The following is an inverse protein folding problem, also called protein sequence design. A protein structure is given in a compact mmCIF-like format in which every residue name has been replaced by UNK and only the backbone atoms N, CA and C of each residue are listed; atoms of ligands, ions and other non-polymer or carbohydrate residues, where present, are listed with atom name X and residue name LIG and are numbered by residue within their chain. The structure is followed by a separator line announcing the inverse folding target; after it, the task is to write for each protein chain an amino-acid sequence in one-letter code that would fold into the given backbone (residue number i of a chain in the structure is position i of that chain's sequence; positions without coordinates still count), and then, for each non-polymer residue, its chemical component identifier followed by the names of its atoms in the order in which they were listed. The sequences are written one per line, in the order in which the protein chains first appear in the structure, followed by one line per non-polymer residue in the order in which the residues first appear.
data_IF_772192754243
#
_entry.id   IF_772192754243
#
_cell.length_a   1.000
_cell.length_b   1.000
_cell.length_c   1.000
_cell.angle_alpha   90.00
_cell.angle_beta   90.00
_cell.angle_gamma   90.00
#
_symmetry.space_group_name_H-M   'P 1'
#
loop_
_entity.id
_entity.type
_entity.pdbx_description
1 polymer ?
#
# COMPACT_ATOMS: atom_id res chain seq x y z
N UNK A 1 -12.34 -19.48 -38.74
CA UNK A 1 -11.32 -18.30 -38.00
C UNK A 1 -12.25 -16.91 -37.52
N UNK A 2 -12.28 -16.64 -36.37
CA UNK A 2 -10.95 -16.52 -35.25
C UNK A 2 -12.67 -16.24 -34.23
N UNK A 3 -12.19 -17.33 -33.42
CA UNK A 3 -11.55 -17.34 -32.42
C UNK A 3 -12.02 -16.44 -30.95
N UNK A 4 -12.37 -16.64 -30.25
CA UNK A 4 -12.35 -16.39 -28.72
C UNK A 4 -11.44 -14.80 -28.66
N UNK A 5 -12.31 -14.03 -28.59
CA UNK A 5 -11.67 -12.83 -27.91
C UNK A 5 -12.52 -11.79 -27.50
N UNK A 6 -13.56 -12.68 -26.65
CA UNK A 6 -14.58 -11.18 -26.28
C UNK A 6 -14.58 -11.91 -24.30
N UNK A 7 -13.90 -12.96 -24.22
CA UNK A 7 -13.67 -13.18 -22.34
C UNK A 7 -12.43 -12.78 -21.93
N UNK A 8 -11.59 -11.97 -22.70
CA UNK A 8 -10.16 -11.82 -21.90
C UNK A 8 -10.73 -10.04 -21.75
N UNK A 9 -11.76 -9.42 -22.33
CA UNK A 9 -11.81 -7.43 -22.42
C UNK A 9 -12.57 -8.03 -21.54
N UNK A 10 -12.92 -8.65 -20.17
CA UNK A 10 -14.01 -8.49 -18.91
C UNK A 10 -13.33 -8.25 -17.25
N UNK A 11 -11.85 -8.45 -17.49
CA UNK A 11 -10.77 -8.70 -16.17
C UNK A 11 -10.62 -7.30 -15.93
N UNK A 12 -10.88 -6.05 -16.60
CA UNK A 12 -9.71 -5.17 -15.88
C UNK A 12 -10.31 -3.96 -16.54
N UNK A 13 -11.65 -4.01 -15.81
CA UNK A 13 -12.79 -2.71 -15.94
C UNK A 13 -13.68 -2.64 -14.48
N UNK A 14 -12.98 -3.30 -13.32
CA UNK A 14 -14.55 -3.49 -12.04
C UNK A 14 -13.15 -3.48 -11.14
N UNK A 15 -12.48 -2.52 -10.80
CA UNK A 15 -11.46 -2.48 -9.55
C UNK A 15 -11.50 -0.39 -9.63
N UNK A 16 -12.27 0.02 -9.27
CA UNK A 16 -12.14 1.54 -9.50
C UNK A 16 -12.62 1.79 -7.75
N UNK A 17 -13.69 1.00 -7.42
CA UNK A 17 -14.04 1.35 -6.28
C UNK A 17 -14.11 0.47 -5.01
N UNK A 18 -12.87 -0.25 -5.65
CA UNK A 18 -12.43 -1.23 -4.21
C UNK A 18 -11.16 -0.67 -3.47
N UNK A 19 -10.71 -0.48 -2.35
CA UNK A 19 -9.10 -0.81 -1.97
C UNK A 19 -8.55 -1.74 -2.50
N UNK A 20 -7.38 -1.45 -3.31
CA UNK A 20 -6.68 -2.51 -3.92
C UNK A 20 -6.06 -3.53 -3.05
N UNK A 21 -5.37 -4.74 -2.73
CA UNK A 21 -4.77 -5.43 -1.52
C UNK A 21 -3.68 -4.82 -0.70
N UNK A 22 -2.93 -3.63 -1.36
CA UNK A 22 -2.05 -3.08 -0.34
C UNK A 22 -2.70 -2.12 0.60
N UNK A 23 -3.73 -1.13 0.22
CA UNK A 23 -4.81 -0.48 0.71
C UNK A 23 -5.61 -1.20 1.77
N UNK A 24 -6.01 -2.19 1.35
CA UNK A 24 -6.31 -3.18 2.82
C UNK A 24 -5.89 -3.53 3.66
N UNK A 25 -4.44 -3.57 3.15
CA UNK A 25 -3.44 -4.10 4.06
C UNK A 25 -2.94 -2.87 5.08
N UNK A 26 -2.85 -1.75 4.59
CA UNK A 26 -2.95 -0.52 5.14
C UNK A 26 -3.62 0.43 6.17
N UNK A 27 -5.08 -0.38 5.59
CA UNK A 27 -6.18 0.69 6.11
C UNK A 27 -6.26 -0.65 7.79
N UNK A 28 -6.14 -1.85 7.86
CA UNK A 28 -5.67 -3.11 8.39
C UNK A 28 -5.30 -2.40 9.55
N UNK A 29 -3.56 -1.75 9.52
CA UNK A 29 -2.83 -1.36 10.33
C UNK A 29 -2.78 -0.44 10.92
N UNK A 30 -3.96 0.20 10.87
CA UNK A 30 -4.48 1.28 11.90
C UNK A 30 -3.39 2.86 11.95
N UNK A 31 -2.60 2.73 10.83
CA UNK A 31 -1.40 3.38 10.65
C UNK A 31 -1.63 4.12 8.93
N UNK A 32 -2.97 4.38 8.05
CA UNK A 32 -2.99 4.78 6.91
C UNK A 32 -3.01 6.18 6.89
N UNK A 33 -3.28 6.88 7.46
CA UNK A 33 -2.73 8.47 7.68
C UNK A 33 -1.77 8.84 7.36
N UNK A 34 -0.59 7.91 7.96
CA UNK A 34 0.74 8.13 7.93
C UNK A 34 1.35 7.58 6.88
N UNK A 35 1.04 6.46 6.16
CA UNK A 35 0.84 5.75 5.01
C UNK A 35 1.03 7.11 4.18
N UNK A 36 -0.25 7.23 3.97
CA UNK A 36 -0.33 8.23 3.08
C UNK A 36 0.10 9.37 2.91
N UNK A 37 0.38 10.22 4.18
CA UNK A 37 1.73 11.30 4.50
C UNK A 37 2.68 10.93 3.46
N UNK A 38 3.54 9.85 4.05
CA UNK A 38 4.59 8.95 3.82
C UNK A 38 4.77 9.21 1.58
N UNK A 39 3.70 8.38 1.58
CA UNK A 39 3.24 8.54 -0.02
C UNK A 39 3.08 9.45 -1.07
N UNK A 40 2.41 10.55 -0.58
CA UNK A 40 2.50 11.90 -0.52
C UNK A 40 3.33 12.66 -0.84
N UNK A 41 4.49 12.69 0.38
CA UNK A 41 6.03 13.13 0.25
C UNK A 41 6.63 12.39 -1.06
N UNK A 42 6.51 11.19 -1.15
CA UNK A 42 7.48 10.43 -2.12
C UNK A 42 7.07 11.03 -3.31
N UNK A 43 5.66 10.79 -3.34
CA UNK A 43 4.72 11.51 -4.97
C UNK A 43 5.23 13.00 -5.28
N UNK A 44 5.35 14.07 -4.28
CA UNK A 44 6.18 15.03 -4.38
C UNK A 44 7.40 14.97 -5.01
N UNK A 45 8.28 14.74 -4.10
CA UNK A 45 9.77 14.90 -3.60
C UNK A 45 10.44 13.60 -4.86
N UNK A 46 9.86 12.92 -5.20
CA UNK A 46 10.28 11.44 -6.09
C UNK A 46 11.78 10.55 -5.24
N UNK A 47 12.07 11.34 -3.90
CA UNK A 47 12.93 10.40 -3.12
C UNK A 47 12.42 10.59 -1.82
N UNK A 48 12.62 9.38 -1.44
CA UNK A 48 12.40 8.51 0.15
C UNK A 48 12.91 9.38 1.34
N UNK A 49 14.31 9.55 0.92
CA UNK A 49 15.73 10.51 2.02
C UNK A 49 14.96 11.80 2.39
N UNK A 50 14.41 12.32 1.58
CA UNK A 50 13.91 13.30 1.71
C UNK A 50 12.32 13.52 2.74
N UNK A 51 12.18 12.05 3.07
CA UNK A 51 10.51 12.14 3.54
C UNK A 51 10.75 12.05 4.99
N UNK A 52 11.88 11.71 5.48
CA UNK A 52 12.87 10.81 6.62
C UNK A 52 11.88 11.14 8.28
N UNK A 53 10.82 12.16 7.63
CA UNK A 53 10.38 12.83 9.40
C UNK A 53 8.67 11.76 9.25
N UNK A 54 8.62 11.66 7.66
CA UNK A 54 6.86 10.97 7.59
C UNK A 54 7.48 9.21 7.99
N UNK A 55 8.30 9.11 7.44
CA UNK A 55 9.02 7.93 8.03
C UNK A 55 8.92 7.33 9.36
N UNK A 56 9.33 8.02 9.79
CA UNK A 56 9.74 8.12 11.74
C UNK A 56 8.42 7.75 12.28
N UNK A 57 7.29 9.14 11.25
CA UNK A 57 5.88 8.94 11.97
C UNK A 57 5.32 7.95 11.66
N UNK A 58 5.40 7.52 10.46
CA UNK A 58 4.93 5.92 10.08
C UNK A 58 5.53 4.52 11.22
N UNK A 59 6.88 4.63 10.97
CA UNK A 59 7.45 3.67 11.93
C UNK A 59 6.89 3.90 13.88
N UNK A 60 6.30 5.51 14.23
CA UNK A 60 6.36 5.56 15.12
C UNK A 60 4.55 5.14 15.30
N UNK A 61 3.64 5.19 14.20
CA UNK A 61 2.06 4.57 14.52
C UNK A 61 2.40 3.31 14.42
N UNK A 62 3.28 2.53 13.73
CA UNK A 62 3.34 1.16 13.45
C UNK A 62 3.52 0.44 14.49
N UNK A 63 4.72 0.85 15.33
CA UNK A 63 5.36 0.14 16.78
C UNK A 63 3.67 0.36 18.06
N UNK A 64 3.38 1.19 17.87
CA UNK A 64 1.99 1.78 18.74
C UNK A 64 0.67 0.71 18.82
N UNK A 65 0.93 0.56 17.39
CA UNK A 65 -0.47 -0.54 17.40
C UNK A 65 0.26 -1.49 16.93
N UNK A 66 1.39 -2.27 17.10
CA UNK A 66 1.41 -4.01 17.29
C UNK A 66 1.86 -4.29 16.20
N UNK A 67 2.01 -3.70 14.88
CA UNK A 67 2.65 -4.53 13.96
C UNK A 67 3.16 -5.03 13.88
N UNK A 68 4.26 -4.99 14.43
CA UNK A 68 6.00 -5.82 14.36
C UNK A 68 5.99 -7.42 14.06
N UNK A 69 5.07 -7.82 14.06
CA UNK A 69 4.76 -9.18 13.86
C UNK A 69 4.18 -9.31 12.52
N UNK A 70 3.89 -8.55 11.53
CA UNK A 70 3.14 -8.28 10.23
C UNK A 70 4.65 -8.36 9.83
N UNK A 71 5.29 -7.86 9.30
CA UNK A 71 6.58 -7.61 9.09
C UNK A 71 7.92 -8.81 9.39
N UNK A 72 7.68 -9.82 10.53
CA UNK A 72 8.64 -10.77 10.39
C UNK A 72 8.59 -11.54 9.71
N UNK A 73 10.37 -11.69 8.77
CA UNK A 73 10.23 -12.90 7.73
C UNK A 73 10.19 -14.05 8.75
N UNK A 74 9.57 -14.76 8.41
CA UNK A 74 9.54 -16.22 8.96
C UNK A 74 10.79 -16.81 7.96
N UNK A 75 11.90 -17.25 8.31
CA UNK A 75 13.21 -17.77 7.76
C UNK A 75 12.02 -18.95 6.76
N UNK A 76 12.36 -18.64 5.19
CA UNK A 76 11.74 -19.37 4.36
C UNK A 76 12.79 -20.46 3.94
#
# INVERSE_FOLDING_TARGET
MSKQESDAVRKSAVDDDEPDDWDKRIFSTGCADENAKLTDCYFEKKDWRQCTAEMERFKSCWKQQGNDQRTDVKDA
#
